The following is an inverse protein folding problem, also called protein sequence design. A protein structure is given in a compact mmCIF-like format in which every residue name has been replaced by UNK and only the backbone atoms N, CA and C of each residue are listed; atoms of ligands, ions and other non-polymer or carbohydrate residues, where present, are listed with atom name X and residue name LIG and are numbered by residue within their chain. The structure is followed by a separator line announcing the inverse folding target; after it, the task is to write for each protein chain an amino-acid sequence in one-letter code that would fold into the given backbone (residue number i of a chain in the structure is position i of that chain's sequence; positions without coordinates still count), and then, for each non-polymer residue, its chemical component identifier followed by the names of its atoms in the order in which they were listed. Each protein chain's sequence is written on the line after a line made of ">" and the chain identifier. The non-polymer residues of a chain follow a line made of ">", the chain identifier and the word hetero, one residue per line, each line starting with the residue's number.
data_IF_793464983247
#
_entry.id   IF_793464983247
#
_cell.length_a   1.000
_cell.length_b   1.000
_cell.length_c   1.000
_cell.angle_alpha   90.00
_cell.angle_beta   90.00
_cell.angle_gamma   90.00
#
_symmetry.space_group_name_H-M   'P 1'
#
loop_
_entity.id
_entity.type
_entity.pdbx_description
1 polymer ?
#
# COMPACT_ATOMS: atom_id res chain seq x y z
N UNK A 1 -25.75 15.71 21.41
CA UNK A 1 -24.60 14.38 21.16
C UNK A 1 -25.05 14.63 19.33
N UNK A 2 -24.21 14.30 18.31
CA UNK A 2 -24.83 13.92 17.06
C UNK A 2 -25.03 12.32 17.09
N UNK A 3 -25.84 12.15 16.42
CA UNK A 3 -26.32 10.98 15.73
C UNK A 3 -24.55 10.15 14.84
N UNK A 4 -24.24 9.42 15.50
CA UNK A 4 -23.25 8.80 14.40
C UNK A 4 -23.65 7.68 13.39
N UNK A 5 -23.92 7.77 12.45
CA UNK A 5 -24.81 6.97 11.08
C UNK A 5 -23.71 6.13 11.14
N UNK A 6 -22.35 5.91 11.33
CA UNK A 6 -21.16 4.89 10.80
C UNK A 6 -21.50 3.47 11.99
N UNK A 7 -21.99 4.10 12.82
CA UNK A 7 -21.98 3.26 14.89
C UNK A 7 -22.79 2.04 14.28
N UNK A 8 -23.93 3.12 14.00
CA UNK A 8 -25.30 2.35 14.14
C UNK A 8 -25.82 1.59 12.74
N UNK A 9 -24.62 1.19 11.71
CA UNK A 9 -24.51 0.58 10.46
C UNK A 9 -23.24 -0.57 11.22
N UNK A 10 -24.20 -1.70 11.98
CA UNK A 10 -23.14 -2.25 12.50
C UNK A 10 -23.05 -3.61 11.74
N UNK A 11 -23.44 -4.07 10.49
CA UNK A 11 -23.70 -5.05 9.94
C UNK A 11 -22.70 -4.57 8.41
N UNK A 12 -22.46 -3.24 8.67
CA UNK A 12 -22.18 -2.63 7.08
C UNK A 12 -22.27 -2.39 5.70
N UNK A 13 -23.54 -2.35 5.70
CA UNK A 13 -24.36 -3.08 4.57
C UNK A 13 -24.51 -1.41 4.47
N UNK A 14 -24.68 -0.28 4.98
CA UNK A 14 -24.90 1.06 4.22
C UNK A 14 -26.18 1.56 4.40
N UNK A 15 -27.09 0.62 5.07
CA UNK A 15 -28.59 0.70 5.85
C UNK A 15 -28.71 0.79 7.31
N UNK A 16 -29.06 1.84 7.87
CA UNK A 16 -29.56 1.25 9.34
C UNK A 16 -31.01 0.77 9.70
N UNK A 17 -30.98 0.00 10.02
CA UNK A 17 -32.64 -1.17 10.32
C UNK A 17 -31.91 -1.84 11.13
N UNK A 18 -33.38 -3.10 11.14
CA UNK A 18 -33.25 -3.87 12.41
C UNK A 18 -32.50 -5.19 12.14
N UNK A 19 -31.36 -5.47 11.38
CA UNK A 19 -30.23 -6.26 10.62
C UNK A 19 -29.14 -5.87 11.84
N UNK A 20 -28.92 -4.92 12.01
CA UNK A 20 -28.15 -4.16 12.83
C UNK A 20 -28.32 -4.15 13.81
N UNK A 21 -29.80 -4.20 14.18
CA UNK A 21 -30.02 -4.13 15.89
C UNK A 21 -30.08 -5.90 16.45
N UNK A 22 -30.24 -6.38 15.32
CA UNK A 22 -29.67 -7.76 15.30
C UNK A 22 -28.41 -8.06 15.95
N UNK A 23 -27.56 -7.87 14.89
CA UNK A 23 -26.34 -7.63 14.84
C UNK A 23 -25.38 -7.27 15.92
N UNK A 24 -25.68 -5.90 16.74
CA UNK A 24 -25.65 -5.49 17.88
C UNK A 24 -25.94 -6.21 19.22
N UNK A 25 -27.63 -7.16 18.92
CA UNK A 25 -28.15 -7.52 20.06
C UNK A 25 -27.13 -9.22 20.24
N UNK A 26 -26.62 -9.83 18.88
CA UNK A 26 -25.59 -10.93 19.30
C UNK A 26 -24.75 -11.06 19.46
N UNK A 27 -23.72 -9.35 19.05
CA UNK A 27 -22.21 -9.40 20.12
C UNK A 27 -22.73 -9.12 21.05
N UNK A 28 -23.48 -8.49 21.69
CA UNK A 28 -23.80 -8.30 23.47
C UNK A 28 -24.26 -9.35 23.82
N UNK A 29 -24.84 -10.93 23.49
CA UNK A 29 -24.66 -11.71 24.35
C UNK A 29 -23.87 -12.80 23.96
N UNK A 30 -22.58 -12.54 23.15
CA UNK A 30 -21.46 -13.10 23.10
C UNK A 30 -21.93 -14.49 21.60
N UNK A 31 -22.88 -14.49 21.22
CA UNK A 31 -22.67 -15.12 19.92
C UNK A 31 -22.09 -14.68 18.80
N UNK A 32 -21.88 -13.50 18.22
CA UNK A 32 -21.11 -12.78 17.68
C UNK A 32 -19.91 -11.78 17.86
N UNK A 33 -18.63 -11.99 17.45
CA UNK A 33 -17.75 -11.16 17.98
C UNK A 33 -18.04 -9.83 17.33
N UNK A 34 -17.77 -8.77 18.27
CA UNK A 34 -17.75 -7.57 17.43
C UNK A 34 -16.34 -7.71 16.57
N UNK A 35 -16.41 -6.46 15.60
CA UNK A 35 -15.27 -6.52 14.37
C UNK A 35 -14.28 -5.55 15.21
N UNK A 36 -13.31 -6.14 15.34
CA UNK A 36 -12.29 -4.83 16.34
C UNK A 36 -11.77 -4.33 15.26
N UNK A 37 -12.31 -3.44 14.69
CA UNK A 37 -11.55 -2.54 13.72
C UNK A 37 -10.62 -1.45 13.87
N UNK A 38 -9.38 -1.75 13.72
CA UNK A 38 -8.57 -0.69 14.39
C UNK A 38 -9.07 0.79 14.09
N UNK A 39 -8.59 1.94 14.93
CA UNK A 39 -9.16 2.92 14.90
C UNK A 39 -7.62 4.12 14.95
N UNK A 40 -6.47 3.69 15.65
CA UNK A 40 -5.28 4.31 15.91
C UNK A 40 -4.03 4.19 14.93
N UNK A 41 -3.19 4.84 14.51
CA UNK A 41 -2.50 4.61 13.47
C UNK A 41 -1.33 3.19 13.57
N UNK A 42 -1.03 3.07 15.01
CA UNK A 42 -0.22 1.70 14.98
C UNK A 42 -0.53 0.69 14.84
N UNK A 43 -1.82 0.49 15.33
CA UNK A 43 -3.04 -0.58 15.01
C UNK A 43 -3.31 -0.77 13.67
N UNK A 44 -3.56 0.16 12.77
CA UNK A 44 -3.80 0.09 11.28
C UNK A 44 -2.84 -0.58 11.03
N UNK A 45 -1.77 0.30 11.15
CA UNK A 45 -0.05 -0.25 10.22
C UNK A 45 -0.09 -2.16 10.56
N UNK A 46 -0.49 -2.35 11.72
CA UNK A 46 0.10 -3.56 12.35
C UNK A 46 -1.16 -4.96 11.37
N UNK A 47 -2.16 -4.39 11.54
CA UNK A 47 -3.41 -4.98 10.61
C UNK A 47 -3.11 -5.27 9.37
N UNK A 48 -2.47 -4.50 8.76
CA UNK A 48 -1.96 -3.83 7.45
C UNK A 48 -0.92 -4.94 7.00
N UNK A 49 0.42 -5.21 7.97
CA UNK A 49 1.03 -5.89 7.85
C UNK A 49 0.87 -7.05 7.93
N UNK A 50 0.05 -7.41 9.51
CA UNK A 50 -0.45 -8.72 9.28
C UNK A 50 -1.23 -9.45 8.22
N UNK A 51 -2.46 -8.54 7.90
CA UNK A 51 -2.94 -9.19 6.11
C UNK A 51 -1.83 -9.09 5.15
N UNK A 52 -1.39 -8.58 5.00
CA UNK A 52 -0.01 -8.52 4.07
C UNK A 52 0.73 -10.22 3.91
N UNK A 53 1.04 -10.27 5.45
CA UNK A 53 2.16 -11.58 5.49
C UNK A 53 0.96 -12.89 5.40
N UNK A 54 -0.29 -12.62 5.97
CA UNK A 54 -1.84 -13.69 5.72
C UNK A 54 -1.68 -13.90 4.05
N UNK A 55 -1.78 -13.12 3.54
CA UNK A 55 -2.09 -13.05 1.92
C UNK A 55 -0.98 -13.98 1.42
N UNK A 56 0.15 -13.41 1.49
CA UNK A 56 1.25 -14.19 0.63
C UNK A 56 1.70 -15.53 1.10
N UNK A 57 1.40 -16.04 2.54
CA UNK A 57 1.14 -17.41 3.32
C UNK A 57 0.55 -18.17 2.54
N UNK A 58 -1.04 -17.63 2.03
CA UNK A 58 -1.82 -18.06 1.42
C UNK A 58 -2.88 -18.34 -0.23
N UNK A 59 -1.64 -17.01 -0.86
CA UNK A 59 -1.76 -16.88 -2.60
C UNK A 59 -1.34 -17.76 -3.23
N UNK A 60 -1.94 -18.38 -4.30
CA UNK A 60 -1.30 -18.85 -5.16
C UNK A 60 -1.01 -18.56 -6.65
N UNK A 61 -1.55 -16.99 -6.68
CA UNK A 61 -1.80 -16.53 -8.07
C UNK A 61 -1.55 -14.88 -7.77
N UNK A 62 -0.81 -14.34 -8.17
CA UNK A 62 -1.08 -12.71 -8.11
C UNK A 62 -0.35 -12.03 -9.88
N UNK A 63 -1.25 -11.37 -9.79
CA UNK A 63 -1.20 -9.96 -10.88
C UNK A 63 -0.64 -8.79 -10.64
N UNK A 64 0.99 -8.00 -10.91
CA UNK A 64 1.50 -7.12 -10.69
C UNK A 64 1.11 -6.32 -12.02
N UNK A 65 0.85 -5.22 -11.99
CA UNK A 65 0.96 -4.06 -13.11
C UNK A 65 1.81 -2.57 -12.25
N UNK A 66 2.94 -2.62 -12.99
CA UNK A 66 3.45 -1.39 -13.16
C UNK A 66 3.26 -0.82 -14.41
N UNK A 67 3.46 0.65 -13.88
CA UNK A 67 3.33 2.12 -14.32
C UNK A 67 3.79 2.98 -14.04
N UNK A 68 4.99 3.72 -14.98
CA UNK A 68 5.82 5.23 -14.74
C UNK A 68 5.08 6.16 -15.84
N UNK A 69 4.83 7.27 -15.16
CA UNK A 69 4.60 8.74 -16.14
C UNK A 69 5.16 9.20 -15.62
N UNK A 70 5.70 10.09 -15.98
CA UNK A 70 6.89 11.25 -15.69
C UNK A 70 6.96 12.46 -16.84
N UNK A 71 7.41 13.63 -16.27
CA UNK A 71 8.23 14.51 -16.79
C UNK A 71 9.72 14.61 -16.38
N UNK A 72 10.53 14.71 -17.57
CA UNK A 72 11.97 14.50 -17.32
C UNK A 72 12.71 16.82 -18.00
N UNK A 73 13.19 17.03 -16.80
CA UNK A 73 13.67 18.00 -17.42
C UNK A 73 15.47 18.08 -17.70
N UNK A 74 15.79 17.99 -18.85
CA UNK A 74 16.90 18.43 -19.03
C UNK A 74 17.74 19.64 -19.70
N UNK A 75 18.81 20.31 -19.50
CA UNK A 75 19.03 21.74 -20.15
C UNK A 75 17.97 22.76 -20.15
N UNK A 76 17.10 22.96 -19.21
CA UNK A 76 15.68 23.83 -18.87
C UNK A 76 14.80 23.25 -20.31
N UNK A 77 14.74 22.06 -20.94
CA UNK A 77 13.72 21.65 -21.44
C UNK A 77 13.24 20.11 -21.01
N UNK A 78 11.88 20.74 -20.90
CA UNK A 78 10.94 19.18 -20.01
C UNK A 78 10.29 18.55 -21.12
N UNK A 79 10.17 17.54 -21.12
CA UNK A 79 9.80 16.20 -22.21
C UNK A 79 8.94 15.41 -21.20
N UNK A 80 7.85 15.06 -21.11
CA UNK A 80 6.82 13.94 -21.02
C UNK A 80 7.31 12.89 -21.60
N UNK A 81 7.43 12.18 -20.42
CA UNK A 81 7.42 10.20 -20.73
C UNK A 81 6.04 9.93 -21.49
N UNK A 82 6.59 9.03 -21.99
CA UNK A 82 5.15 7.70 -22.88
C UNK A 82 5.06 7.12 -21.40
N UNK A 83 3.91 7.15 -21.26
CA UNK A 83 3.43 6.48 -20.57
C UNK A 83 4.31 4.76 -20.63
N UNK A 84 4.64 4.00 -19.73
CA UNK A 84 5.36 2.59 -19.61
C UNK A 84 4.38 1.79 -18.79
N UNK A 85 3.42 1.20 -19.20
CA UNK A 85 2.94 -0.03 -18.49
C UNK A 85 2.98 -1.60 -18.68
N UNK A 86 3.64 -2.71 -17.89
CA UNK A 86 4.41 -4.00 -17.49
C UNK A 86 3.35 -4.65 -16.92
N UNK A 87 2.91 -5.36 -17.36
CA UNK A 87 1.47 -6.37 -16.28
C UNK A 87 2.39 -7.71 -15.85
N UNK A 88 2.67 -8.38 -15.04
CA UNK A 88 3.47 -9.29 -14.27
C UNK A 88 2.54 -10.63 -14.42
N UNK A 89 2.39 -11.73 -14.03
CA UNK A 89 1.69 -13.00 -12.77
C UNK A 89 2.72 -13.86 -12.90
N UNK A 90 2.87 -14.01 -11.62
CA UNK A 90 3.60 -14.82 -10.65
C UNK A 90 2.22 -15.96 -10.17
N UNK A 91 3.19 -17.43 -9.75
CA UNK A 91 2.50 -18.24 -9.44
C UNK A 91 3.42 -18.65 -8.10
N UNK A 92 2.73 -18.81 -6.65
CA UNK A 92 3.19 -18.83 -5.85
C UNK A 92 2.86 -20.29 -5.07
N UNK A 93 3.82 -21.21 -4.39
CA UNK A 93 3.77 -22.35 -3.83
C UNK A 93 4.23 -21.96 -2.87
N UNK A 94 3.43 -22.45 -1.51
CA UNK A 94 3.79 -22.30 -0.09
C UNK A 94 4.22 -20.39 0.28
N UNK A 95 3.87 -19.35 -0.54
CA UNK A 95 4.36 -18.31 0.25
C UNK A 95 6.01 -17.84 -0.81
N UNK A 96 6.20 -18.82 -1.72
CA UNK A 96 7.33 -18.26 -2.06
C UNK A 96 7.30 -18.20 -3.93
N UNK A 97 7.60 -17.28 -4.26
CA UNK A 97 6.88 -16.91 -5.74
C UNK A 97 8.04 -17.71 -7.05
N UNK A 98 7.15 -18.75 -7.45
CA UNK A 98 8.36 -19.45 -8.38
C UNK A 98 8.71 -18.51 -9.77
N UNK A 99 8.38 -18.02 -9.87
CA UNK A 99 8.16 -16.90 -11.11
C UNK A 99 9.31 -16.00 -11.32
N UNK A 100 9.83 -15.13 -9.99
CA UNK A 100 10.58 -14.06 -10.08
C UNK A 100 9.37 -12.88 -10.47
N UNK A 101 8.91 -12.45 -9.93
CA UNK A 101 7.80 -11.44 -9.79
C UNK A 101 9.18 -9.99 -9.57
N UNK A 102 8.83 -8.86 -10.14
CA UNK A 102 9.67 -8.41 -10.12
C UNK A 102 9.63 -8.01 -8.52
N UNK A 103 10.56 -7.75 -7.80
CA UNK A 103 10.89 -7.46 -6.38
C UNK A 103 10.12 -6.07 -5.82
N UNK A 104 9.66 -5.48 -6.90
CA UNK A 104 9.01 -4.49 -6.71
C UNK A 104 7.64 -4.89 -5.48
N UNK A 105 6.96 -6.19 -5.39
CA UNK A 105 5.80 -6.34 -4.24
C UNK A 105 6.14 -6.07 -3.25
N UNK A 106 5.07 -5.65 -2.85
CA UNK A 106 4.77 -5.38 -0.88
C UNK A 106 4.91 -6.70 -0.56
N UNK A 107 6.06 -7.45 -0.24
CA UNK A 107 6.52 -8.78 0.17
C UNK A 107 5.85 -9.27 1.55
N UNK A 108 6.32 -10.81 1.50
CA UNK A 108 5.71 -10.71 2.82
C UNK A 108 6.79 -9.79 4.23
N UNK A 109 8.33 -9.73 3.87
CA UNK A 109 9.20 -9.36 4.66
C UNK A 109 8.68 -7.39 4.87
N UNK A 110 7.94 -6.65 4.14
CA UNK A 110 7.22 -5.45 4.47
C UNK A 110 6.84 -5.03 6.00
N UNK A 111 7.74 -4.20 6.81
CA UNK A 111 7.88 -3.85 7.82
C UNK A 111 7.46 -1.92 7.82
N UNK A 112 6.03 -1.67 7.76
CA UNK A 112 6.00 -0.45 7.91
C UNK A 112 5.98 -0.21 9.15
N UNK A 113 6.14 0.87 9.60
CA UNK A 113 6.02 1.27 11.36
C UNK A 113 4.79 2.21 11.61
N UNK A 114 4.28 2.74 12.40
CA UNK A 114 3.94 4.12 12.67
C UNK A 114 4.53 5.87 12.61
N UNK A 115 5.70 5.13 12.36
CA UNK A 115 6.62 6.63 11.85
C UNK A 115 7.19 7.18 10.85
N UNK A 116 6.71 5.76 10.17
CA UNK A 116 7.27 6.07 8.88
C UNK A 116 5.65 7.16 7.97
N UNK A 117 4.73 6.92 9.09
CA UNK A 117 4.22 7.18 8.18
C UNK A 117 3.16 8.55 8.90
N UNK A 118 2.81 9.40 7.41
CA UNK A 118 1.89 10.65 7.94
C UNK A 118 0.50 10.47 8.50
N UNK A 119 0.01 9.33 7.72
CA UNK A 119 -1.16 9.19 8.13
C UNK A 119 -1.69 7.62 7.77
N UNK A 120 -2.90 7.12 8.93
CA UNK A 120 -3.59 5.92 7.83
C UNK A 120 -4.77 6.04 8.87
N UNK A 121 -5.38 5.32 7.70
CA UNK A 121 -7.29 5.44 7.75
C UNK A 121 -7.67 4.16 7.44
N UNK A 122 -9.05 3.32 8.16
CA UNK A 122 -9.30 2.23 7.40
C UNK A 122 -10.76 2.19 7.45
N UNK A 123 -11.62 2.00 7.04
CA UNK A 123 -12.92 1.82 6.35
C UNK A 123 -13.83 0.35 6.22
N UNK A 124 -15.05 0.19 7.13
CA UNK A 124 -15.71 -0.88 6.66
C UNK A 124 -15.76 -0.51 5.15
N UNK A 125 -16.02 -2.38 4.59
CA UNK A 125 -16.70 -1.80 3.14
C UNK A 125 -17.76 -3.34 3.40
N UNK A 126 -18.69 -3.51 2.35
CA UNK A 126 -19.59 -4.76 2.74
C UNK A 126 -19.19 -6.16 2.69
N UNK A 127 -17.86 -6.28 2.16
CA UNK A 127 -16.84 -7.87 2.04
C UNK A 127 -15.78 -7.59 2.80
N UNK A 128 -15.39 -6.67 3.79
CA UNK A 128 -13.87 -6.39 3.97
C UNK A 128 -13.49 -5.24 4.44
N UNK A 129 -12.21 -4.56 4.65
CA UNK A 129 -11.60 -3.50 5.21
C UNK A 129 -10.94 -2.61 3.99
N UNK A 130 -11.31 -1.92 3.96
CA UNK A 130 -10.31 -0.64 3.03
C UNK A 130 -9.50 0.46 3.99
N UNK A 131 -7.43 0.07 3.43
CA UNK A 131 -6.60 0.63 4.22
C UNK A 131 -6.19 1.49 3.42
N UNK A 132 -5.79 3.10 3.77
CA UNK A 132 -4.86 3.66 3.50
C UNK A 132 -4.15 4.06 4.05
N UNK A 133 -3.08 4.02 3.62
CA UNK A 133 -1.63 4.67 4.25
C UNK A 133 -0.86 5.50 3.71
N UNK A 134 -0.58 6.73 4.36
CA UNK A 134 0.68 7.71 3.42
C UNK A 134 1.68 7.69 4.26
N UNK A 135 3.09 7.51 3.38
CA UNK A 135 4.46 7.81 3.90
C UNK A 135 4.99 8.66 3.90
N UNK A 136 5.38 9.44 4.86
CA UNK A 136 5.98 10.53 5.11
C UNK A 136 6.80 10.54 3.98
N UNK A 137 6.70 12.06 3.28
CA UNK A 137 7.81 12.75 2.05
C UNK A 137 9.07 12.59 2.98
N UNK A 138 9.69 12.67 1.81
CA UNK A 138 11.63 12.15 2.46
C UNK A 138 12.69 12.70 0.66
N UNK A 139 13.63 13.66 1.68
CA UNK A 139 14.80 13.89 0.33
C UNK A 139 15.65 12.86 0.82
N UNK A 140 15.97 12.14 0.01
CA UNK A 140 17.08 10.81 0.26
C UNK A 140 18.43 11.29 -1.11
N UNK A 141 19.37 11.16 -0.98
CA UNK A 141 20.66 10.47 -1.72
C UNK A 141 20.17 9.19 -2.55
N UNK A 142 20.78 9.53 -3.88
CA UNK A 142 20.06 8.03 -4.53
C UNK A 142 21.29 7.03 -4.24
N UNK A 143 22.11 7.28 -2.76
CA UNK A 143 23.08 6.30 -2.68
C UNK A 143 22.34 5.12 -1.27
N UNK A 144 21.34 6.22 -0.49
CA UNK A 144 21.18 6.02 0.85
C UNK A 144 19.74 5.76 0.84
N UNK A 145 19.64 4.76 2.17
CA UNK A 145 18.23 3.82 2.26
C UNK A 145 16.94 4.99 2.67
N UNK A 146 16.25 4.67 1.81
CA UNK A 146 14.98 5.69 2.26
C UNK A 146 13.88 5.10 2.96
N UNK A 147 13.05 5.83 3.58
CA UNK A 147 11.56 4.89 4.03
C UNK A 147 10.98 4.21 2.86
N UNK A 148 10.61 4.68 1.95
CA UNK A 148 10.10 4.43 1.04
C UNK A 148 10.51 2.70 0.62
N UNK A 149 12.06 2.64 0.11
CA UNK A 149 12.69 1.28 0.52
C UNK A 149 12.21 0.89 1.31
N UNK A 150 12.14 0.67 2.65
CA UNK A 150 12.07 0.22 3.81
C UNK A 150 10.55 -0.18 4.15
N UNK A 151 9.58 0.47 3.27
CA UNK A 151 7.79 0.49 3.04
C UNK A 151 8.28 -1.00 1.88
N UNK A 152 8.97 -1.26 1.64
CA UNK A 152 9.14 -2.47 -0.11
C UNK A 152 9.02 -1.68 -1.49
N UNK A 153 8.89 -0.52 -1.64
CA UNK A 153 8.96 0.36 -2.59
C UNK A 153 10.18 -0.02 -3.38
N UNK A 154 10.11 -0.10 -4.43
CA UNK A 154 10.90 -0.03 -5.43
C UNK A 154 11.73 0.95 -5.18
N UNK A 155 13.31 0.37 -5.12
CA UNK A 155 14.75 1.02 -4.78
C UNK A 155 14.97 1.77 -6.26
N UNK A 156 14.83 2.83 -5.91
CA UNK A 156 15.48 3.52 -7.35
C UNK A 156 17.07 3.05 -7.76
N UNK A 157 17.07 2.42 -8.37
CA UNK A 157 17.71 1.25 -9.05
C UNK A 157 18.04 2.75 -10.42
N UNK A 158 18.96 3.76 -10.14
CA UNK A 158 18.84 4.25 -11.74
C UNK A 158 19.91 3.04 -12.41
N UNK A 159 18.65 1.97 -13.54
CA UNK A 159 19.36 1.26 -14.37
C UNK A 159 20.60 2.07 -14.70
N UNK A 160 21.62 1.59 -14.30
CA UNK A 160 23.21 2.30 -15.67
C UNK A 160 23.06 1.10 -16.57
N UNK A 161 22.13 1.36 -17.57
CA UNK A 161 21.94 0.75 -19.07
C UNK A 161 22.73 1.84 -19.67
N UNK A 162 23.43 2.89 -18.93
CA UNK A 162 24.34 3.98 -19.82
C UNK A 162 23.65 4.91 -20.90
N UNK A 163 22.31 5.26 -20.83
CA UNK A 163 21.42 5.70 -21.95
C UNK A 163 21.15 7.57 -21.55
N UNK A 164 21.01 7.29 -20.61
CA UNK A 164 20.67 9.12 -20.00
C UNK A 164 20.93 9.92 -19.30
N UNK A 165 22.29 9.39 -18.80
CA UNK A 165 23.24 10.00 -17.52
C UNK A 165 24.84 9.02 -17.43
N UNK A 166 25.52 9.59 -17.88
CA UNK A 166 26.92 9.07 -17.35
C UNK A 166 27.67 9.50 -17.24
N UNK A 167 27.98 10.65 -16.56
CA UNK A 167 28.38 10.99 -15.34
C UNK A 167 27.58 11.70 -14.18
N UNK A 168 27.27 11.40 -13.47
CA UNK A 168 26.44 11.89 -12.41
C UNK A 168 27.44 12.05 -11.07
N UNK A 169 27.58 13.60 -10.48
CA UNK A 169 28.93 13.41 -8.99
C UNK A 169 28.02 13.50 -8.07
N UNK A 170 26.59 13.74 -8.21
CA UNK A 170 25.71 13.44 -7.03
C UNK A 170 23.90 13.80 -7.31
N UNK A 171 23.49 13.27 -6.90
CA UNK A 171 21.98 12.81 -7.18
C UNK A 171 21.07 13.06 -5.79
N UNK A 172 19.68 13.49 -5.45
CA UNK A 172 18.65 13.15 -4.63
C UNK A 172 17.38 12.68 -5.42
N UNK A 173 16.67 11.94 -4.12
CA UNK A 173 15.26 11.78 -4.56
C UNK A 173 14.39 12.10 -3.73
N UNK A 174 13.41 13.26 -3.78
CA UNK A 174 12.91 13.96 -3.42
C UNK A 174 11.23 12.63 -3.56
N UNK A 175 10.79 12.18 -2.55
CA UNK A 175 9.68 11.25 -2.59
C UNK A 175 8.33 12.03 -1.72
N UNK A 176 7.06 12.34 -2.30
CA UNK A 176 6.35 13.55 -2.34
C UNK A 176 5.62 12.58 -1.47
N UNK A 177 5.43 11.94 -0.38
CA UNK A 177 4.52 11.28 0.06
C UNK A 177 3.43 9.89 -0.50
N UNK A 178 4.13 8.49 -0.62
CA UNK A 178 3.87 7.19 -0.93
C UNK A 178 2.54 7.03 -0.77
N UNK A 179 1.56 7.04 -1.23
CA UNK A 179 -0.06 6.03 -0.77
C UNK A 179 -0.23 4.97 -1.56
N UNK A 180 -0.55 3.94 -0.32
CA UNK A 180 -0.69 2.23 -0.31
C UNK A 180 -2.27 2.60 0.76
N UNK A 181 -3.06 2.29 -0.65
CA UNK A 181 -4.62 1.53 -0.89
C UNK A 181 -4.76 0.27 -0.66
N UNK A 182 -4.73 -0.30 -0.02
CA UNK A 182 -5.45 -1.96 0.09
C UNK A 182 -6.75 -2.20 0.03
N UNK A 183 -7.24 -3.39 -0.43
CA UNK A 183 -8.59 -4.00 -0.06
C UNK A 183 -8.31 -5.25 0.56
N UNK A 184 -8.83 -5.79 1.83
CA UNK A 184 -8.97 -7.03 2.52
C UNK A 184 -10.51 -7.37 2.18
N UNK A 185 -10.37 -8.67 2.31
CA UNK A 185 -11.28 -9.79 2.37
C UNK A 185 -12.36 -9.44 3.77
N UNK A 186 -13.05 -10.71 4.19
CA UNK A 186 -13.55 -10.79 5.61
C UNK A 186 -13.00 -11.88 5.95
N UNK A 187 -11.54 -12.78 5.46
CA UNK A 187 -10.29 -13.20 6.25
C UNK A 187 -9.68 -12.45 6.38
N UNK A 188 -9.52 -11.11 6.61
CA UNK A 188 -8.49 -10.31 6.80
C UNK A 188 -7.09 -10.32 5.44
N UNK A 189 -7.74 -11.49 4.30
CA UNK A 189 -6.40 -10.92 3.16
C UNK A 189 -6.29 -10.14 2.38
N UNK A 190 -5.31 -9.52 2.09
CA UNK A 190 -5.25 -8.34 0.85
C UNK A 190 -5.57 -9.12 -0.66
N UNK A 191 -6.81 -8.46 -1.09
CA UNK A 191 -7.01 -9.00 -2.27
C UNK A 191 -6.71 -7.74 -3.62
N UNK A 192 -6.59 -6.61 -3.13
CA UNK A 192 -5.89 -5.46 -3.98
C UNK A 192 -5.25 -4.22 -3.22
N UNK A 193 -4.28 -4.18 -4.42
CA UNK A 193 -3.10 -3.54 -3.60
C UNK A 193 -2.81 -1.94 -4.47
N UNK A 194 -3.01 -0.82 -4.22
CA UNK A 194 -3.00 -0.10 -4.78
C UNK A 194 -1.67 0.90 -4.46
N UNK A 195 -0.53 0.82 -5.05
CA UNK A 195 0.73 1.96 -4.34
C UNK A 195 0.78 2.79 -5.39
N UNK A 196 1.10 4.54 -5.23
CA UNK A 196 1.23 5.31 -6.00
C UNK A 196 2.68 6.32 -5.40
N UNK A 197 3.37 6.41 -6.04
CA UNK A 197 4.82 7.21 -5.49
C UNK A 197 5.06 8.23 -6.32
N UNK A 198 4.55 9.60 -6.00
CA UNK A 198 5.19 10.45 -6.53
C UNK A 198 6.74 11.22 -5.86
N UNK A 199 7.07 11.15 -7.18
CA UNK A 199 8.91 11.44 -6.98
C UNK A 199 9.71 12.76 -7.66
N UNK A 200 10.81 13.29 -7.61
CA UNK A 200 11.00 14.04 -8.20
C UNK A 200 12.83 13.57 -7.94
N UNK A 201 13.42 13.50 -9.16
CA UNK A 201 14.88 13.09 -9.08
C UNK A 201 15.88 14.16 -9.95
N UNK A 202 16.79 14.20 -8.78
CA UNK A 202 17.52 15.50 -9.45
C UNK A 202 19.47 15.18 -9.14
N UNK A 203 20.08 15.31 -10.29
CA UNK A 203 21.40 15.18 -10.63
C UNK A 203 21.93 16.34 -11.00
N UNK A 204 23.34 16.47 -10.50
CA UNK A 204 24.25 17.27 -11.01
C UNK A 204 25.69 16.68 -11.28
#
# INVERSE_FOLDING_TARGET
>A
KSFNKANADANGDGKINSSDALKILRITVGLEQAENIPTVKGEIVKYYNDALKKTYSQVKKATVTLSDEGVYTFNGKSEKMEPNKNTFTGNFVNGVDENNLPAYTYGPDTKLTENMLSSATIAKMSNGLKIRLVIKSEKVDVKKDSVYNAAGGFPFEFGYDGTFIKDYTSGSVTYSGTVIEAVTDTNGRVKELNVKTPYISEFT
#
